data_IF_992120153248
#
_entry.id   IF_992120153248
#
_cell.length_a   1.000
_cell.length_b   1.000
_cell.length_c   1.000
_cell.angle_alpha   90.00
_cell.angle_beta   90.00
_cell.angle_gamma   90.00
#
_symmetry.space_group_name_H-M   'P 1'
#
loop_
_entity.id
_entity.type
_entity.pdbx_description
1 polymer ?
#
# COMPACT_ATOMS: atom_id res chain seq x y z
N UNK A 1 4.17 6.68 -21.01
CA UNK A 1 4.35 6.29 -19.49
C UNK A 1 3.30 4.94 -19.93
N UNK A 2 3.72 3.72 -19.28
CA UNK A 2 3.10 2.57 -19.09
C UNK A 2 2.47 3.19 -17.57
N UNK A 3 0.64 2.75 -18.29
CA UNK A 3 -0.83 2.56 -17.54
C UNK A 3 -0.61 1.19 -16.85
N UNK A 4 -0.36 1.54 -14.93
CA UNK A 4 -0.14 0.06 -14.62
C UNK A 4 -1.41 -0.11 -14.01
N UNK A 5 -2.10 -1.15 -14.79
CA UNK A 5 -3.81 -1.43 -14.26
C UNK A 5 -3.98 -1.99 -13.18
N UNK A 6 -3.06 -1.85 -11.93
CA UNK A 6 -3.01 -2.65 -10.48
C UNK A 6 -4.10 -1.53 -9.52
N UNK A 7 -4.63 -2.33 -8.39
CA UNK A 7 -5.29 -2.07 -7.53
C UNK A 7 -4.48 -1.57 -6.18
N UNK A 8 -4.52 -0.91 -5.44
CA UNK A 8 -4.03 -0.33 -4.22
C UNK A 8 -4.48 0.30 -3.19
N UNK A 9 -4.14 -0.13 -2.40
CA UNK A 9 -5.31 0.79 -1.24
C UNK A 9 -3.84 1.07 -0.26
N UNK A 10 -4.52 2.58 -0.50
CA UNK A 10 -3.63 3.61 0.60
C UNK A 10 -4.66 3.93 1.70
N UNK A 11 -3.70 3.29 2.97
CA UNK A 11 -4.44 3.69 4.10
C UNK A 11 -3.94 4.30 5.41
N UNK A 12 -4.81 4.83 6.41
CA UNK A 12 -4.26 5.90 7.46
C UNK A 12 -4.42 5.32 8.38
N UNK A 13 -3.77 5.12 9.28
CA UNK A 13 -4.28 4.98 10.85
C UNK A 13 -5.61 5.60 11.03
N UNK A 14 -6.50 4.62 12.02
CA UNK A 14 -7.85 5.29 12.20
C UNK A 14 -7.50 6.54 13.66
N UNK A 15 -8.07 7.65 13.42
CA UNK A 15 -8.27 8.71 14.43
C UNK A 15 -6.87 9.32 13.98
N UNK A 16 -5.69 8.84 13.15
CA UNK A 16 -4.68 10.03 13.14
C UNK A 16 -5.39 10.79 11.53
N UNK A 17 -4.45 12.12 11.69
CA UNK A 17 -4.97 13.43 10.61
C UNK A 17 -4.62 12.71 9.22
N UNK A 18 -5.01 13.14 8.02
CA UNK A 18 -4.42 12.85 6.99
C UNK A 18 -3.33 13.08 6.78
N UNK A 19 -2.20 12.76 6.58
CA UNK A 19 -0.63 13.52 6.66
C UNK A 19 -0.39 13.91 4.92
N UNK A 20 0.49 15.05 4.51
CA UNK A 20 0.66 15.63 3.83
C UNK A 20 0.92 14.69 2.50
N UNK A 21 1.90 13.45 3.26
CA UNK A 21 2.62 12.23 2.08
C UNK A 21 1.48 11.55 1.98
N UNK A 22 0.84 11.28 3.06
CA UNK A 22 -0.95 10.07 2.04
C UNK A 22 -1.22 10.92 1.12
N UNK A 23 -1.70 12.27 0.78
CA UNK A 23 -2.84 12.35 -0.39
C UNK A 23 -1.18 12.86 -1.40
N UNK A 24 -0.29 13.22 -1.27
CA UNK A 24 0.80 12.72 -2.58
C UNK A 24 0.94 11.42 -2.73
N UNK A 25 1.37 10.83 -2.42
CA UNK A 25 1.36 8.72 -2.52
C UNK A 25 0.56 9.00 -3.69
N UNK A 26 -1.08 9.39 -2.54
CA UNK A 26 -2.35 8.67 -3.78
C UNK A 26 -1.98 9.47 -5.03
N UNK A 27 -2.12 10.76 -5.10
CA UNK A 27 -1.96 11.87 -6.08
C UNK A 27 -0.60 11.02 -7.06
N UNK A 28 0.37 10.58 -7.07
CA UNK A 28 1.19 9.74 -7.80
C UNK A 28 0.60 8.65 -8.31
N UNK A 29 -0.28 8.03 -8.07
CA UNK A 29 -0.68 6.29 -7.93
C UNK A 29 -1.40 6.82 -9.04
N UNK A 30 -2.60 7.26 -8.77
CA UNK A 30 -3.53 7.92 -9.80
C UNK A 30 -3.53 8.13 -11.29
N UNK A 31 -2.21 9.62 -10.78
CA UNK A 31 -1.58 9.83 -11.83
C UNK A 31 -0.83 8.96 -12.90
N UNK A 32 -0.12 7.87 -12.49
CA UNK A 32 0.26 6.45 -12.78
C UNK A 32 -0.93 5.55 -13.41
N UNK A 33 -1.75 5.90 -13.57
CA UNK A 33 -3.12 5.03 -13.87
C UNK A 33 -3.33 3.61 -12.57
N UNK A 34 -3.08 3.88 -12.12
CA UNK A 34 -3.40 2.45 -10.76
C UNK A 34 -4.94 3.10 -10.53
N UNK A 35 -5.72 2.43 -9.39
CA UNK A 35 -6.27 2.39 -8.71
C UNK A 35 -6.23 2.76 -7.60
N UNK A 36 -6.72 3.25 -6.90
CA UNK A 36 -6.48 3.84 -5.76
C UNK A 36 -8.16 3.55 -4.78
N UNK A 37 -7.50 2.64 -3.73
CA UNK A 37 -8.57 2.87 -2.72
C UNK A 37 -8.04 3.65 -1.53
N UNK A 38 -9.03 4.31 -0.88
CA UNK A 38 -7.95 4.92 0.19
C UNK A 38 -9.02 4.55 1.31
N UNK A 39 -8.67 4.18 2.60
CA UNK A 39 -9.04 3.34 3.74
C UNK A 39 -8.81 4.04 5.31
N UNK A 40 -9.29 3.52 6.23
CA UNK A 40 -8.88 4.40 7.56
C UNK A 40 -9.13 2.33 8.15
N UNK A 41 -7.35 2.52 8.75
CA UNK A 41 -7.07 0.89 9.02
C UNK A 41 -7.09 0.50 10.78
N UNK A 42 -7.72 0.00 11.69
CA UNK A 42 -8.20 -0.01 13.03
C UNK A 42 -6.95 -1.22 13.05
N UNK A 43 -6.23 -0.96 14.41
CA UNK A 43 -4.99 -2.12 15.26
C UNK A 43 -4.37 -2.46 14.66
N UNK A 44 -3.93 -1.74 13.49
CA UNK A 44 -2.55 -2.00 12.36
C UNK A 44 -1.41 -1.54 13.70
N UNK A 45 -0.62 -2.69 13.40
CA UNK A 45 0.89 -2.64 14.09
C UNK A 45 1.30 -1.10 13.12
N UNK A 46 1.80 -0.41 14.60
CA UNK A 46 2.77 0.76 14.18
C UNK A 46 4.07 0.04 13.23
N UNK A 47 4.20 1.02 12.16
CA UNK A 47 5.42 0.47 11.35
C UNK A 47 6.24 1.17 11.68
N UNK A 48 7.33 0.81 12.67
CA UNK A 48 8.70 1.64 13.16
C UNK A 48 9.77 2.26 12.16
N UNK A 49 9.09 1.76 10.76
CA UNK A 49 9.66 3.07 9.44
C UNK A 49 8.79 4.09 9.33
N UNK A 50 7.60 3.89 9.82
CA UNK A 50 6.87 5.13 9.27
C UNK A 50 5.68 4.55 8.46
N UNK A 51 6.57 3.73 7.08
CA UNK A 51 5.76 2.45 5.95
C UNK A 51 5.60 1.34 6.11
N UNK A 52 4.07 0.94 6.15
CA UNK A 52 4.05 -0.50 6.11
C UNK A 52 3.43 -1.12 5.25
N UNK A 53 4.00 -1.74 3.98
CA UNK A 53 3.39 -2.69 2.63
C UNK A 53 2.99 -3.84 2.70
N UNK A 54 2.29 -4.09 2.99
CA UNK A 54 0.87 -5.17 2.92
C UNK A 54 0.69 -5.94 1.69
N UNK A 55 1.91 -7.28 1.37
CA UNK A 55 1.07 -7.70 -0.11
C UNK A 55 0.25 -9.10 0.24
N UNK A 56 -0.92 -9.09 -0.35
CA UNK A 56 -1.58 -10.30 0.03
C UNK A 56 -1.70 -11.19 -1.11
N UNK A 57 -0.49 -12.54 -0.91
CA UNK A 57 -0.26 -13.25 -1.91
C UNK A 57 0.18 -14.21 -1.63
N UNK A 58 0.55 -14.56 -0.18
CA UNK A 58 0.76 -15.61 0.42
C UNK A 58 2.24 -15.47 0.40
N UNK A 59 3.18 -16.92 -0.49
CA UNK A 59 4.85 -16.77 -0.12
C UNK A 59 5.49 -16.21 -1.32
N UNK A 60 4.37 -15.70 -2.14
CA UNK A 60 5.04 -14.73 -3.18
C UNK A 60 4.71 -13.70 -3.41
N UNK A 61 5.43 -12.71 -4.10
CA UNK A 61 5.46 -11.43 -4.14
C UNK A 61 4.42 -11.20 -5.76
N UNK A 62 3.62 -10.24 -5.52
CA UNK A 62 2.85 -9.87 -6.99
C UNK A 62 3.85 -8.81 -7.78
N UNK A 63 3.52 -8.85 -9.25
CA UNK A 63 4.49 -8.20 -9.96
C UNK A 63 4.23 -6.66 -9.38
N UNK A 64 2.91 -6.47 -9.43
CA UNK A 64 2.88 -5.03 -8.78
C UNK A 64 3.32 -4.49 -7.63
N UNK A 65 2.98 -5.31 -6.68
CA UNK A 65 3.87 -5.28 -5.11
C UNK A 65 5.47 -5.07 -5.33
N UNK A 66 5.98 -5.62 -6.30
CA UNK A 66 7.08 -5.73 -6.58
C UNK A 66 7.84 -4.42 -6.46
N UNK A 67 6.69 -3.93 -8.11
CA UNK A 67 7.20 -2.56 -9.03
C UNK A 67 6.96 -1.16 -7.48
N UNK A 68 5.89 -1.51 -6.50
CA UNK A 68 5.97 -0.87 -5.55
C UNK A 68 7.19 -0.61 -4.60
N UNK A 69 7.41 -1.91 -4.08
CA UNK A 69 8.65 -1.98 -3.44
C UNK A 69 9.82 -1.21 -3.72
N UNK A 70 10.41 -1.70 -5.29
CA UNK A 70 11.26 -1.44 -6.10
C UNK A 70 11.33 0.08 -6.36
N UNK A 71 10.70 0.55 -6.29
CA UNK A 71 10.03 2.46 -6.12
C UNK A 71 10.10 3.46 -5.08
N UNK A 72 9.58 2.29 -3.65
CA UNK A 72 9.90 3.08 -2.67
C UNK A 72 11.59 2.60 -2.32
N UNK A 73 12.20 2.02 -2.44
CA UNK A 73 13.72 1.34 -2.27
C UNK A 73 14.23 2.30 -3.06
N UNK A 74 14.39 2.61 -4.62
CA UNK A 74 15.09 3.14 -5.39
C UNK A 74 14.84 5.12 -4.95
N UNK A 75 14.12 5.26 -3.96
CA UNK A 75 13.49 7.19 -3.57
C UNK A 75 14.55 6.38 -2.55
N UNK A 76 14.91 5.69 -1.93
CA UNK A 76 15.74 5.55 -0.14
C UNK A 76 14.64 5.37 0.55
N UNK A 77 13.01 5.35 0.65
CA UNK A 77 11.90 4.76 1.49
C UNK A 77 12.48 3.68 2.45
N UNK A 78 12.76 4.23 3.74
CA UNK A 78 12.72 3.09 4.50
C UNK A 78 10.87 2.30 4.84
N UNK A 79 10.46 1.02 4.24
CA UNK A 79 9.82 0.28 4.88
C UNK A 79 9.35 -1.10 5.17
N UNK A 80 8.71 -1.56 5.91
CA UNK A 80 8.27 -2.55 6.39
C UNK A 80 7.64 -3.63 5.42
N UNK A 81 7.46 -4.51 5.38
CA UNK A 81 7.10 -5.75 4.58
C UNK A 81 6.14 -6.76 5.17
N UNK A 82 4.94 -6.86 5.04
CA UNK A 82 3.66 -7.53 6.01
C UNK A 82 3.18 -8.59 4.89
N UNK A 83 3.32 -9.35 5.07
CA UNK A 83 2.48 -10.74 4.23
C UNK A 83 1.30 -10.91 4.85
N UNK A 84 0.38 -11.26 4.13
CA UNK A 84 -1.24 -12.16 4.50
C UNK A 84 -1.20 -12.83 3.53
N UNK A 85 -2.09 -14.06 4.63
CA UNK A 85 -2.97 -15.04 3.02
C UNK A 85 -3.92 -14.18 2.40
N UNK A 86 -3.95 -15.17 0.99
CA UNK A 86 -4.71 -14.98 0.04
C UNK A 86 -5.77 -14.71 0.83
N UNK A 87 -7.24 -13.67 0.32
CA UNK A 87 -7.92 -13.68 -0.05
C UNK A 87 -8.61 -14.93 0.18
N UNK A 88 -10.01 -15.16 0.07
CA UNK A 88 -10.80 -16.01 0.08
C UNK A 88 -11.49 -15.92 -1.53
N UNK A 89 -11.70 -16.71 -2.43
CA UNK A 89 -12.11 -16.64 -3.54
C UNK A 89 -13.29 -15.49 -4.07
N UNK A 90 -14.12 -15.87 -2.87
CA UNK A 90 -15.70 -14.38 -2.91
C UNK A 90 -14.84 -13.42 -2.69
N UNK A 91 -13.61 -13.09 -1.92
CA UNK A 91 -13.76 -11.37 -1.56
C UNK A 91 -13.40 -10.85 -2.78
N UNK A 92 -14.79 -9.95 -3.39
CA UNK A 92 -14.44 -9.18 -4.78
C UNK A 92 -13.49 -7.86 -4.24
N UNK A 93 -12.96 -7.03 -5.19
CA UNK A 93 -12.48 -5.90 -4.76
C UNK A 93 -11.70 -5.70 -3.58
N UNK A 94 -11.00 -7.25 -3.00
CA UNK A 94 -9.30 -7.11 -2.44
C UNK A 94 -8.45 -6.26 -2.95
N UNK A 95 -7.75 -5.22 -2.99
CA UNK A 95 -6.35 -4.67 -3.27
C UNK A 95 -5.46 -5.52 -2.94
N UNK A 96 -5.12 -6.00 -3.95
CA UNK A 96 -3.40 -7.34 -3.84
C UNK A 96 -2.80 -6.28 -2.89
N UNK A 97 -2.34 -4.83 -3.16
CA UNK A 97 -1.33 -4.19 -2.18
C UNK A 97 -2.05 -3.46 -1.28
N UNK A 98 -1.74 -3.28 0.09
CA UNK A 98 -2.05 -2.24 0.73
C UNK A 98 -0.70 -1.60 1.37
N UNK A 99 -0.66 0.14 1.47
CA UNK A 99 0.15 0.48 2.05
C UNK A 99 -0.37 1.54 2.81
N UNK A 100 0.14 1.29 4.56
CA UNK A 100 -0.13 2.29 5.04
C UNK A 100 1.15 3.23 5.97
N UNK A 101 0.70 4.39 5.83
CA UNK A 101 1.47 5.63 6.44
C UNK A 101 1.40 5.78 8.36
N UNK A 102 2.11 5.87 9.09
CA UNK A 102 1.74 6.22 10.59
C UNK A 102 2.59 7.29 10.69
N UNK A 103 2.11 7.97 10.93
CA UNK A 103 2.58 9.09 11.55
C UNK A 103 3.55 8.78 12.71
N UNK A 104 4.85 9.18 12.97
CA UNK A 104 5.68 8.80 14.05
C UNK A 104 5.60 10.41 15.24
#
# INVERSE_FOLDING_TARGET
>A
MAKHPGIVSIVKEMGSPVSRIHTQVEKLFRANGWEVMSGAAFGVTKADNGILITTRSGDQSTEQAQIVMNAFATAGLAFERRRQPVAPPNAMNTPELEILFTDF
#
